data_IF_038787242090
#
_entry.id   IF_038787242090
#
_cell.length_a   1.000
_cell.length_b   1.000
_cell.length_c   1.000
_cell.angle_alpha   90.00
_cell.angle_beta   90.00
_cell.angle_gamma   90.00
#
_symmetry.space_group_name_H-M   'P 1'
#
loop_
_entity.id
_entity.type
_entity.pdbx_description
1 polymer ?
#
# COMPACT_ATOMS: atom_id res chain seq x y z
N UNK A 1 24.60 2.99 26.14
CA UNK A 1 24.28 3.00 24.63
C UNK A 1 23.52 2.27 24.04
N UNK A 2 24.20 1.04 23.55
CA UNK A 2 23.62 0.09 22.55
C UNK A 2 22.51 0.00 23.37
N UNK A 3 22.21 -0.32 23.99
CA UNK A 3 20.53 -0.37 24.55
C UNK A 3 19.42 0.28 24.21
N UNK A 4 19.51 1.12 23.83
CA UNK A 4 18.70 2.36 23.56
C UNK A 4 18.67 1.99 21.98
N UNK A 5 19.54 2.21 21.62
CA UNK A 5 20.12 1.99 20.25
C UNK A 5 19.40 0.31 19.52
N UNK A 6 19.06 -0.22 20.06
CA UNK A 6 18.60 -1.86 19.71
C UNK A 6 17.23 -1.48 19.35
N UNK A 7 17.07 -0.89 21.06
CA UNK A 7 15.04 -0.78 21.37
C UNK A 7 14.73 0.61 20.21
N UNK A 8 15.30 1.48 19.60
CA UNK A 8 15.00 2.15 18.93
C UNK A 8 14.68 1.52 17.43
N UNK A 9 15.93 0.80 17.34
CA UNK A 9 15.64 -0.12 15.59
C UNK A 9 14.60 -1.00 15.71
N UNK A 10 14.33 -1.95 17.00
CA UNK A 10 13.14 -2.59 17.41
C UNK A 10 11.81 -2.13 17.01
N UNK A 11 11.61 -0.85 17.75
CA UNK A 11 10.32 0.22 17.27
C UNK A 11 10.22 0.74 16.52
N UNK A 12 11.31 0.73 15.65
CA UNK A 12 11.28 1.33 14.30
C UNK A 12 10.90 0.38 13.08
N UNK A 13 10.94 -0.95 13.46
CA UNK A 13 10.87 -2.14 12.88
C UNK A 13 9.40 -2.73 12.73
N UNK A 14 8.56 -2.45 14.07
CA UNK A 14 7.66 -2.83 14.82
C UNK A 14 6.43 -2.17 14.23
N UNK A 15 6.65 -0.88 14.21
CA UNK A 15 6.46 0.54 13.23
C UNK A 15 5.53 0.30 12.22
N UNK A 16 6.94 0.14 11.49
CA UNK A 16 6.69 -0.09 10.34
C UNK A 16 5.67 -1.92 9.34
N UNK A 17 6.26 -2.70 10.12
CA UNK A 17 4.82 -3.75 10.26
C UNK A 17 3.64 -3.15 10.34
N UNK A 18 3.17 -2.49 11.20
CA UNK A 18 2.21 -2.39 11.87
C UNK A 18 1.39 -1.03 10.44
N UNK A 19 2.52 -0.72 10.35
CA UNK A 19 1.87 0.71 9.07
C UNK A 19 1.87 0.18 8.07
N UNK A 20 2.80 -0.87 7.47
CA UNK A 20 2.41 -1.71 6.17
C UNK A 20 1.21 -2.26 6.28
N UNK A 21 0.79 -3.61 7.80
CA UNK A 21 -0.55 -3.99 7.71
C UNK A 21 -1.66 -3.07 7.17
N UNK A 22 -1.69 -1.91 7.81
CA UNK A 22 -2.79 -0.96 7.35
C UNK A 22 -2.75 -0.52 5.96
N UNK A 23 -1.63 -0.28 5.52
CA UNK A 23 -1.72 -0.25 4.21
C UNK A 23 -2.22 -1.22 2.97
N UNK A 24 -1.74 -2.13 3.34
CA UNK A 24 -2.32 -4.05 3.16
C UNK A 24 -3.62 -3.50 3.31
N UNK A 25 -4.19 -3.63 4.59
CA UNK A 25 -5.55 -3.76 4.53
C UNK A 25 -6.43 -2.66 3.80
N UNK A 26 -5.62 -1.01 3.71
CA UNK A 26 -6.58 -0.12 3.06
C UNK A 26 -6.55 -0.62 1.54
N UNK A 27 -5.48 -1.01 0.92
CA UNK A 27 -5.27 -1.36 -0.51
C UNK A 27 -5.88 -2.56 -0.73
N UNK A 28 -6.31 -3.72 0.22
CA UNK A 28 -7.04 -4.87 -0.49
C UNK A 28 -8.64 -4.07 0.43
N UNK A 29 -8.72 -3.77 0.62
CA UNK A 29 -10.76 -3.25 1.09
C UNK A 29 -10.77 -2.34 -0.24
N UNK A 30 -10.39 -1.22 -0.58
CA UNK A 30 -10.64 -0.41 -1.73
C UNK A 30 -9.97 -1.00 -2.95
N UNK A 31 -9.27 -1.82 -3.04
CA UNK A 31 -9.53 -2.98 -4.35
C UNK A 31 -10.63 -4.07 -4.33
N UNK A 32 -10.88 -4.63 -3.74
CA UNK A 32 -11.84 -5.78 -3.43
C UNK A 32 -13.24 -4.77 -3.51
N UNK A 33 -13.24 -3.54 -3.51
CA UNK A 33 -14.64 -2.53 -3.33
C UNK A 33 -14.43 -2.52 -4.72
N UNK A 34 -13.67 -1.66 -5.68
CA UNK A 34 -13.56 -1.59 -7.08
C UNK A 34 -14.12 -2.58 -7.57
N UNK A 35 -13.31 -4.02 -7.45
CA UNK A 35 -13.08 -4.93 -8.75
C UNK A 35 -14.19 -5.61 -8.32
N UNK A 36 -15.14 -5.48 -7.37
CA UNK A 36 -16.77 -6.20 -6.99
C UNK A 36 -17.83 -4.87 -7.53
N UNK A 37 -17.61 -4.23 -7.47
CA UNK A 37 -18.28 -3.06 -8.40
C UNK A 37 -18.41 -3.05 -9.75
N UNK A 38 -17.06 -3.51 -10.23
CA UNK A 38 -16.97 -4.16 -11.66
C UNK A 38 -17.62 -5.05 -12.10
N UNK A 39 -17.36 -5.91 -11.48
CA UNK A 39 -18.04 -7.43 -11.59
C UNK A 39 -19.24 -7.88 -11.31
N UNK A 40 -19.82 -6.66 -10.51
CA UNK A 40 -21.61 -5.92 -10.13
C UNK A 40 -22.11 -5.78 -11.73
N UNK A 41 -21.09 -4.63 -12.49
CA UNK A 41 -21.23 -4.11 -13.56
C UNK A 41 -21.56 -5.31 -15.12
N UNK A 42 -20.86 -5.72 -14.41
CA UNK A 42 -20.48 -6.95 -15.78
C UNK A 42 -21.60 -7.59 -15.89
N UNK A 43 -22.08 -8.53 -14.96
CA UNK A 43 -23.00 -9.43 -14.72
C UNK A 43 -24.08 -9.06 -13.71
N UNK A 44 -24.96 -7.86 -14.06
CA UNK A 44 -25.77 -7.58 -12.86
C UNK A 44 -27.35 -8.29 -13.48
N UNK A 45 -27.54 -9.76 -13.52
CA UNK A 45 -28.37 -10.18 -13.55
C UNK A 45 -28.32 -12.14 -13.07
N UNK A 46 -27.01 -12.26 -12.35
CA UNK A 46 -26.40 -12.94 -11.70
C UNK A 46 -26.98 -12.59 -10.39
N UNK A 47 -27.33 -13.64 -9.66
CA UNK A 47 -27.67 -13.44 -8.07
C UNK A 47 -26.53 -13.64 -7.04
N UNK A 48 -25.45 -14.47 -7.75
CA UNK A 48 -24.73 -15.05 -7.41
C UNK A 48 -23.45 -13.88 -6.84
N UNK A 49 -23.15 -12.90 -8.44
CA UNK A 49 -22.53 -11.48 -8.23
C UNK A 49 -22.93 -10.58 -7.46
N UNK A 50 -24.01 -9.98 -6.99
CA UNK A 50 -24.81 -9.33 -6.67
C UNK A 50 -24.39 -9.62 -4.78
N UNK A 51 -24.70 -10.64 -4.26
CA UNK A 51 -24.27 -11.20 -2.83
C UNK A 51 -23.35 -11.18 -2.80
N UNK A 52 -21.92 -12.16 -3.54
CA UNK A 52 -20.59 -12.32 -3.29
C UNK A 52 -19.67 -11.62 -4.07
N UNK A 53 -19.94 -10.25 -4.92
CA UNK A 53 -19.23 -9.44 -5.52
C UNK A 53 -18.09 -8.61 -5.01
N UNK A 54 -18.13 -8.51 -3.67
CA UNK A 54 -16.68 -7.82 -2.99
C UNK A 54 -15.81 -9.19 -2.15
N UNK A 55 -16.55 -10.36 -1.62
CA UNK A 55 -15.46 -11.50 -1.56
C UNK A 55 -14.93 -12.07 -3.04
N UNK A 56 -15.24 -11.83 -4.30
CA UNK A 56 -15.02 -12.17 -5.18
C UNK A 56 -13.92 -11.41 -5.90
N UNK A 57 -13.94 -9.26 -6.18
CA UNK A 57 -13.69 -8.88 -5.71
C UNK A 57 -12.51 -8.78 -4.79
N UNK A 58 -12.18 -9.28 -3.45
CA UNK A 58 -10.88 -9.18 -2.59
C UNK A 58 -10.27 -10.54 -3.05
N UNK A 59 -10.55 -11.75 -3.36
CA UNK A 59 -10.15 -12.88 -4.13
C UNK A 59 -9.00 -12.69 -5.16
N UNK A 60 -9.84 -11.87 -6.06
CA UNK A 60 -9.69 -12.10 -7.66
C UNK A 60 -8.54 -10.78 -7.12
N UNK A 61 -8.77 -9.67 -6.64
CA UNK A 61 -7.70 -8.09 -5.95
C UNK A 61 -6.56 -8.95 -5.99
N UNK A 62 -6.50 -9.31 -4.78
CA UNK A 62 -5.40 -9.95 -3.77
C UNK A 62 -4.62 -11.02 -5.00
N UNK A 63 -5.26 -12.21 -5.60
CA UNK A 63 -4.66 -12.87 -6.73
C UNK A 63 -3.75 -11.78 -7.52
N UNK A 64 -3.84 -11.08 -8.17
CA UNK A 64 -3.40 -9.89 -9.06
C UNK A 64 -2.52 -9.08 -8.30
N UNK A 65 -2.44 -8.86 -7.44
CA UNK A 65 -1.79 -7.59 -6.67
C UNK A 65 -0.63 -8.85 -5.99
N UNK A 66 -0.73 -10.01 -5.25
CA UNK A 66 -0.06 -10.76 -4.07
C UNK A 66 1.43 -11.12 -4.81
N UNK A 67 1.62 -11.19 -5.82
CA UNK A 67 2.10 -11.23 -6.59
C UNK A 67 3.66 -10.06 -7.05
N UNK A 68 3.43 -8.85 -6.80
CA UNK A 68 3.65 -7.80 -7.40
C UNK A 68 4.07 -7.25 -6.33
N UNK A 69 3.51 -7.21 -5.01
CA UNK A 69 3.61 -6.54 -3.43
C UNK A 69 5.25 -6.88 -3.00
N UNK A 70 5.81 -5.56 -3.05
CA UNK A 70 7.09 -5.78 -2.37
C UNK A 70 7.41 -4.33 -1.42
N UNK A 71 8.14 -4.56 -0.35
CA UNK A 71 8.90 -3.79 0.55
C UNK A 71 9.37 -3.09 0.60
N UNK A 72 9.93 -3.38 -0.53
CA UNK A 72 11.65 -2.37 -0.94
C UNK A 72 11.52 -1.23 -1.15
N UNK A 73 10.38 -0.37 -1.79
CA UNK A 73 10.63 1.06 -2.07
C UNK A 73 10.54 1.51 -0.63
N UNK A 74 9.39 1.08 0.25
CA UNK A 74 9.05 1.48 1.32
C UNK A 74 9.99 1.40 2.33
N UNK A 75 10.78 0.00 2.54
CA UNK A 75 11.51 0.16 3.06
C UNK A 75 13.07 0.89 2.97
N UNK A 76 13.52 1.33 1.98
CA UNK A 76 14.25 2.37 1.28
C UNK A 76 13.72 3.63 1.91
N UNK A 77 12.52 4.36 1.65
CA UNK A 77 11.97 5.92 1.97
C UNK A 77 12.59 5.61 3.93
N UNK A 78 12.07 4.51 4.33
CA UNK A 78 11.43 4.78 6.10
C UNK A 78 13.62 4.63 6.16
N UNK A 79 14.19 3.63 5.56
CA UNK A 79 15.59 4.02 6.13
C UNK A 79 16.21 5.72 5.93
N UNK A 80 16.01 5.92 4.87
CA UNK A 80 16.21 7.18 4.13
C UNK A 80 15.78 8.48 5.52
N UNK A 81 14.62 8.25 5.76
CA UNK A 81 13.52 9.17 6.59
C UNK A 81 14.69 9.02 8.10
N UNK A 82 15.08 7.88 8.41
CA UNK A 82 15.61 7.98 10.05
C UNK A 82 17.16 7.99 9.84
N UNK A 83 18.39 7.70 8.71
CA UNK A 83 19.20 7.88 8.79
C UNK A 83 19.68 9.48 8.79
N UNK A 84 18.56 10.36 7.88
CA UNK A 84 18.78 12.08 7.76
C UNK A 84 17.50 12.66 8.36
N UNK A 85 17.18 11.83 9.68
CA UNK A 85 16.46 12.30 10.75
C UNK A 85 15.45 12.76 9.93
N UNK A 86 14.51 12.92 8.99
CA UNK A 86 13.41 13.79 8.57
C UNK A 86 12.13 13.08 9.65
N UNK A 87 11.94 14.39 9.91
CA UNK A 87 10.28 13.91 10.74
C UNK A 87 9.51 14.88 10.54
N UNK A 88 9.24 14.88 8.94
CA UNK A 88 8.25 15.52 8.28
C UNK A 88 7.39 14.95 8.20
N UNK A 89 6.11 14.87 8.61
CA UNK A 89 4.68 13.98 7.84
C UNK A 89 4.69 13.73 6.77
N UNK A 90 4.62 15.14 5.90
CA UNK A 90 5.14 15.16 4.76
C UNK A 90 5.49 13.81 3.87
N UNK A 91 7.32 13.89 4.31
CA UNK A 91 7.78 13.10 4.03
C UNK A 91 7.35 11.94 3.59
N UNK A 92 7.44 11.29 4.75
CA UNK A 92 6.79 9.88 5.08
C UNK A 92 5.49 9.51 4.22
N UNK A 93 4.60 10.65 4.15
CA UNK A 93 2.91 10.56 3.40
C UNK A 93 3.61 10.23 1.84
N UNK A 94 4.68 11.44 0.99
CA UNK A 94 4.70 10.79 0.06
C UNK A 94 5.52 10.05 -0.62
N UNK A 95 6.39 9.48 0.12
CA UNK A 95 6.97 8.74 0.03
C UNK A 95 6.51 7.30 0.29
N UNK A 96 5.67 7.08 1.23
CA UNK A 96 4.57 5.97 1.19
C UNK A 96 3.59 6.18 0.00
N UNK A 97 3.57 6.84 -0.50
CA UNK A 97 2.57 7.25 -1.55
C UNK A 97 3.54 6.70 -2.75
N UNK A 98 4.76 7.15 -3.22
CA UNK A 98 5.72 7.15 -4.25
C UNK A 98 5.92 5.51 -4.09
N UNK A 99 5.97 4.85 -3.39
CA UNK A 99 6.05 3.17 -2.89
C UNK A 99 5.12 2.27 -3.23
N UNK A 100 3.78 3.00 -2.94
CA UNK A 100 2.71 1.69 -3.49
C UNK A 100 2.83 1.80 -5.05
N UNK A 101 2.86 3.34 -5.26
CA UNK A 101 2.45 3.82 -7.04
C UNK A 101 3.91 2.73 -7.91
N UNK A 102 5.17 2.81 -7.28
CA UNK A 102 6.18 2.12 -7.68
C UNK A 102 5.37 0.74 -8.47
N UNK A 103 4.75 0.15 -7.36
CA UNK A 103 4.76 -1.74 -7.68
C UNK A 103 4.06 -2.05 -9.12
N UNK A 104 2.95 -0.80 -9.36
CA UNK A 104 2.48 -1.37 -10.77
C UNK A 104 3.54 -0.98 -11.80
N UNK A 105 4.47 0.35 -11.73
CA UNK A 105 5.67 -0.06 -12.52
C UNK A 105 6.66 -0.83 -12.90
N UNK A 106 6.51 -1.49 -11.54
CA UNK A 106 7.63 -2.22 -11.63
C UNK A 106 7.12 -3.54 -12.32
N UNK A 107 6.13 -4.09 -12.21
CA UNK A 107 5.41 -5.29 -12.43
C UNK A 107 5.23 -5.79 -13.85
N UNK A 108 5.11 -4.13 -14.86
CA UNK A 108 5.10 -4.00 -16.03
C UNK A 108 6.21 -4.96 -17.05
N UNK A 109 5.08 -5.70 -17.84
CA UNK A 109 6.50 -6.20 -18.60
C UNK A 109 7.22 -5.93 -19.39
N UNK A 110 8.10 -6.09 -20.49
CA UNK A 110 8.88 -4.83 -20.88
C UNK A 110 8.67 -4.92 -22.43
N UNK A 111 7.40 -4.04 -22.83
CA UNK A 111 6.70 -4.11 -23.81
C UNK A 111 5.20 -3.87 -24.01
N UNK A 112 4.85 -3.85 -22.64
CA UNK A 112 3.35 -3.24 -22.46
C UNK A 112 3.12 -1.80 -21.76
N UNK A 113 4.23 -1.05 -21.49
CA UNK A 113 4.45 0.14 -21.36
C UNK A 113 3.62 0.95 -22.11
N UNK A 114 2.42 0.68 -22.22
CA UNK A 114 1.53 1.88 -23.52
C UNK A 114 0.27 1.16 -22.37
N UNK A 115 -0.17 0.47 -21.63
CA UNK A 115 -1.28 0.25 -21.05
C UNK A 115 -1.23 0.92 -19.61
N UNK A 116 -0.86 2.28 -19.71
CA UNK A 116 -1.20 3.29 -17.78
C UNK A 116 -2.38 2.43 -17.04
N UNK A 117 -2.04 2.08 -15.84
CA UNK A 117 -3.13 1.82 -14.64
C UNK A 117 -4.66 2.53 -14.66
N UNK A 118 -5.84 1.95 -14.68
CA UNK A 118 -6.89 2.79 -14.98
C UNK A 118 -6.66 3.72 -13.77
N UNK A 119 -7.30 4.81 -14.15
CA UNK A 119 -7.20 5.85 -12.79
C UNK A 119 -7.35 5.72 -11.69
N UNK A 120 -8.67 5.11 -11.54
CA UNK A 120 -9.03 4.45 -10.28
C UNK A 120 -8.06 3.55 -9.67
N UNK A 121 -7.34 2.51 -10.12
CA UNK A 121 -6.24 1.63 -9.90
C UNK A 121 -5.18 2.48 -9.51
N UNK A 122 -4.54 3.65 -9.93
CA UNK A 122 -3.94 4.62 -9.61
C UNK A 122 -3.98 5.05 -8.08
N UNK A 123 -5.39 5.68 -7.78
CA UNK A 123 -5.24 6.39 -6.86
C UNK A 123 -5.80 5.52 -5.92
N UNK A 124 -6.57 4.19 -5.68
CA UNK A 124 -6.42 3.18 -4.51
C UNK A 124 -4.87 3.05 -4.18
N UNK A 125 -3.92 1.97 -5.02
CA UNK A 125 -2.48 2.37 -4.61
C UNK A 125 -2.08 3.63 -4.00
N UNK A 126 -2.31 5.06 -4.25
CA UNK A 126 -1.95 5.85 -3.99
C UNK A 126 -2.18 6.30 -2.37
N UNK A 127 -3.63 6.27 -2.26
CA UNK A 127 -4.63 6.27 -0.74
C UNK A 127 -3.55 5.23 0.37
N UNK A 128 -3.66 3.86 -0.39
CA UNK A 128 -3.16 2.88 0.41
C UNK A 128 -1.74 3.33 0.93
N UNK A 129 -0.93 4.03 -0.07
CA UNK A 129 0.58 4.41 0.27
C UNK A 129 0.33 5.39 1.06
N UNK A 130 -0.19 6.60 1.20
CA UNK A 130 -0.47 7.55 1.80
C UNK A 130 -0.82 7.62 2.71
N UNK A 131 -1.85 6.13 3.53
CA UNK A 131 -2.11 6.15 4.41
C UNK A 131 -1.00 5.58 5.43
N UNK A 132 -0.33 4.32 4.88
CA UNK A 132 1.15 3.64 5.50
C UNK A 132 1.59 4.42 5.86
N UNK A 133 2.30 6.02 4.95
CA UNK A 133 3.61 6.31 5.25
C UNK A 133 2.63 7.56 6.61
N UNK A 134 1.32 7.86 6.65
CA UNK A 134 1.11 8.88 7.20
C UNK A 134 0.88 7.78 8.88
N UNK A 135 0.12 6.81 9.03
CA UNK A 135 0.44 5.74 10.18
C UNK A 135 1.59 5.71 10.97
N UNK A 136 2.92 5.84 10.09
CA UNK A 136 4.42 5.21 10.00
C UNK A 136 4.41 6.64 11.06
N UNK A 137 4.46 7.51 10.37
CA UNK A 137 5.01 9.01 11.04
C UNK A 137 4.15 9.05 12.03
N UNK A 138 2.88 9.03 12.04
CA UNK A 138 2.22 9.09 13.44
C UNK A 138 2.48 8.35 14.77
N UNK A 139 3.54 7.13 14.73
CA UNK A 139 3.86 6.06 15.52
C UNK A 139 5.01 6.65 15.91
N UNK A 140 6.11 6.75 14.80
CA UNK A 140 7.84 7.06 14.94
C UNK A 140 7.52 8.69 15.03
N UNK A 141 7.09 9.82 14.42
CA UNK A 141 7.86 10.96 14.19
C UNK A 141 6.97 11.89 15.09
N UNK A 142 5.78 11.42 16.26
CA UNK A 142 5.21 12.32 16.86
C UNK A 142 5.87 12.91 18.02
N UNK A 143 6.73 12.33 18.49
CA UNK A 143 6.75 11.57 19.50
C UNK A 143 8.90 12.00 20.01
N UNK A 144 9.10 12.61 18.96
CA UNK A 144 10.64 12.62 19.41
C UNK A 144 11.43 13.81 19.34
#
# INVERSE_FOLDING_TARGET
MITRTVFRILWVVVSFLFASGIALAVLLLLGALWVGDELRQAAPHDSMMQQGGEVFGLVMFTAAIAPTLTVLPALIAVVIGEVLKFRSWMYYVIAGGISLLAVPLLVGTPGELSTLPPPQATAIFATAGFTGGFVYWLICGRGA
#
